data_IF_566814847306
#
_entry.id   IF_566814847306
#
_cell.length_a   1.000
_cell.length_b   1.000
_cell.length_c   1.000
_cell.angle_alpha   90.00
_cell.angle_beta   90.00
_cell.angle_gamma   90.00
#
_symmetry.space_group_name_H-M   'P 1'
#
loop_
_entity.id
_entity.type
_entity.pdbx_description
1 polymer ?
#
# COMPACT_ATOMS: atom_id res chain seq x y z
N UNK A 1 -24.07 19.67 20.73
CA UNK A 1 -23.12 20.72 20.32
C UNK A 1 -22.42 19.23 18.96
N UNK A 2 -22.23 19.41 17.83
CA UNK A 2 -21.38 18.01 16.87
C UNK A 2 -19.94 18.73 17.03
N UNK A 3 -19.19 17.53 17.57
CA UNK A 3 -17.75 17.77 17.74
C UNK A 3 -17.18 17.63 16.54
N UNK A 4 -16.08 19.13 16.47
CA UNK A 4 -15.55 19.16 15.03
C UNK A 4 -14.46 18.39 14.98
N UNK A 5 -14.24 17.57 14.19
CA UNK A 5 -13.46 16.50 14.04
C UNK A 5 -13.32 16.70 12.43
N UNK A 6 -11.69 16.31 12.97
CA UNK A 6 -10.82 16.38 11.13
C UNK A 6 -10.37 15.12 11.09
N UNK A 7 -10.30 14.73 9.93
CA UNK A 7 -9.69 13.12 9.46
C UNK A 7 -8.63 13.59 8.92
N UNK A 8 -7.38 12.84 9.21
CA UNK A 8 -5.93 13.00 8.21
C UNK A 8 -5.65 11.23 8.14
N UNK A 9 -6.16 11.33 6.47
CA UNK A 9 -6.29 9.94 5.82
C UNK A 9 -5.08 9.15 5.58
N UNK A 10 -4.55 8.24 5.79
CA UNK A 10 -3.37 7.83 5.43
C UNK A 10 -3.73 6.42 4.41
N UNK A 11 -4.48 7.11 3.02
CA UNK A 11 -4.52 6.42 2.22
C UNK A 11 -3.93 5.46 1.14
N UNK A 12 -2.57 5.79 1.42
CA UNK A 12 -1.57 4.59 0.96
C UNK A 12 -1.78 3.47 1.79
N UNK A 13 -2.07 3.82 2.94
CA UNK A 13 -1.50 2.29 4.00
C UNK A 13 -3.03 1.64 4.09
N UNK A 14 -4.05 2.26 4.15
CA UNK A 14 -5.30 1.75 4.10
C UNK A 14 -6.25 1.25 2.49
N UNK A 15 -5.94 1.94 1.72
CA UNK A 15 -6.12 1.58 0.17
C UNK A 15 -7.92 1.69 -0.07
N UNK A 16 -8.34 1.91 1.39
CA UNK A 16 -10.16 2.34 0.82
C UNK A 16 -10.62 3.02 2.25
N UNK A 17 -11.76 4.16 1.13
CA UNK A 17 -12.62 4.58 2.54
C UNK A 17 -14.42 4.13 2.66
N UNK A 18 -13.85 2.76 2.22
CA UNK A 18 -15.23 1.35 2.46
C UNK A 18 -15.75 1.66 4.13
N UNK A 19 -15.01 1.26 4.82
CA UNK A 19 -15.08 1.26 6.06
C UNK A 19 -14.79 2.53 7.06
N UNK A 20 -14.48 3.53 6.48
CA UNK A 20 -14.84 4.88 7.16
C UNK A 20 -16.31 5.50 7.16
N UNK A 21 -16.47 5.83 8.29
CA UNK A 21 -17.96 6.37 8.63
C UNK A 21 -17.76 8.20 8.01
N UNK A 22 -17.42 8.69 6.91
CA UNK A 22 -17.13 10.05 6.59
C UNK A 22 -18.42 10.93 7.27
N UNK A 23 -19.62 10.68 8.03
CA UNK A 23 -20.69 12.02 8.51
C UNK A 23 -20.38 12.15 9.77
N UNK A 24 -18.96 11.77 10.47
CA UNK A 24 -18.11 11.85 11.41
C UNK A 24 -17.49 13.33 11.34
N UNK A 25 -17.16 13.89 10.19
CA UNK A 25 -16.04 14.38 9.46
C UNK A 25 -16.33 15.41 9.77
N UNK A 26 -15.90 16.50 9.73
CA UNK A 26 -16.54 18.12 8.85
C UNK A 26 -15.20 18.31 8.03
N UNK A 27 -13.96 17.85 8.27
CA UNK A 27 -13.02 18.35 7.16
C UNK A 27 -12.19 16.56 7.13
N UNK A 28 -11.98 16.19 5.87
CA UNK A 28 -11.06 15.07 5.79
C UNK A 28 -10.06 15.52 4.50
N UNK A 29 -8.76 14.98 5.08
CA UNK A 29 -7.60 15.04 4.56
C UNK A 29 -6.75 14.35 3.92
N UNK A 30 -6.80 13.58 2.45
CA UNK A 30 -6.24 12.59 1.95
C UNK A 30 -5.00 12.70 1.77
N UNK A 31 -4.13 11.78 2.15
CA UNK A 31 -2.50 11.86 1.87
C UNK A 31 -2.70 10.11 1.17
N UNK A 32 -1.73 10.51 -0.24
CA UNK A 32 -1.67 9.39 -1.22
C UNK A 32 -0.42 9.07 -1.69
N UNK A 33 0.22 8.23 -1.83
CA UNK A 33 0.97 8.29 -3.02
C UNK A 33 0.98 8.71 -3.88
N UNK A 34 2.60 8.89 -4.98
CA UNK A 34 3.07 9.96 -5.68
C UNK A 34 2.27 8.73 -7.21
N UNK A 35 2.03 7.72 -7.19
CA UNK A 35 0.88 6.96 -7.77
C UNK A 35 0.05 6.76 -7.63
N UNK A 36 -0.83 7.51 -7.33
CA UNK A 36 -2.42 6.84 -6.77
C UNK A 36 -3.26 8.13 -7.74
N UNK A 37 -3.92 6.93 -8.70
CA UNK A 37 -4.32 8.05 -9.86
C UNK A 37 -5.65 8.06 -9.09
N UNK A 38 -6.18 7.11 -8.54
CA UNK A 38 -8.14 7.14 -8.40
C UNK A 38 -8.35 6.82 -6.84
N UNK A 39 -9.23 7.64 -6.15
CA UNK A 39 -9.59 8.00 -4.76
C UNK A 39 -11.02 7.27 -5.30
N UNK A 40 -11.77 6.46 -4.66
CA UNK A 40 -12.83 5.57 -4.12
C UNK A 40 -13.55 5.56 -3.45
N UNK A 41 -15.02 6.76 -2.94
CA UNK A 41 -15.70 7.50 -2.08
C UNK A 41 -16.77 6.27 -1.95
N UNK A 42 -17.30 5.65 -0.76
CA UNK A 42 -18.14 4.80 -0.15
C UNK A 42 -19.32 5.44 -1.35
N UNK A 43 -20.21 4.71 -1.98
CA UNK A 43 -21.25 5.00 -2.79
C UNK A 43 -22.97 5.12 -1.74
N UNK A 44 -22.58 4.81 -0.52
CA UNK A 44 -23.53 6.17 0.18
C UNK A 44 -23.23 7.56 0.64
N UNK A 45 -23.57 8.14 -0.32
CA UNK A 45 -23.35 9.73 -0.35
C UNK A 45 -24.11 10.18 1.16
N UNK A 46 -23.16 10.83 1.65
CA UNK A 46 -23.32 11.66 3.26
C UNK A 46 -24.32 12.36 2.65
N UNK A 47 -25.29 12.56 3.96
CA UNK A 47 -26.10 14.15 4.12
C UNK A 47 -25.57 15.38 4.75
N UNK A 48 -24.05 15.15 4.45
CA UNK A 48 -23.51 16.50 5.81
C UNK A 48 -22.39 17.06 4.35
N UNK A 49 -22.30 18.19 5.03
CA UNK A 49 -21.44 19.48 4.30
C UNK A 49 -19.71 18.79 4.74
N UNK A 50 -19.37 17.63 4.02
CA UNK A 50 -17.54 17.56 4.87
C UNK A 50 -16.91 18.37 3.53
N UNK A 51 -15.70 18.83 3.73
CA UNK A 51 -15.00 19.21 3.32
C UNK A 51 -13.94 18.32 2.79
N UNK A 52 -14.07 18.11 2.23
CA UNK A 52 -12.40 16.87 1.09
C UNK A 52 -11.12 17.92 0.55
N UNK A 53 -10.10 17.12 1.14
CA UNK A 53 -9.02 18.31 0.69
C UNK A 53 -8.22 16.36 -0.19
N UNK A 54 -7.60 16.50 -0.96
CA UNK A 54 -6.47 15.21 -1.47
C UNK A 54 -5.01 15.88 -1.54
N UNK A 55 -4.11 15.30 -0.48
CA UNK A 55 -2.59 15.98 -0.69
C UNK A 55 -1.81 14.48 -1.24
N UNK A 56 -1.28 14.15 -2.38
CA UNK A 56 -0.69 13.75 -3.20
C UNK A 56 1.02 13.70 -2.84
N UNK A 57 1.30 12.96 -2.98
CA UNK A 57 2.97 12.84 -2.52
C UNK A 57 3.72 13.26 -3.38
N UNK A 58 4.73 14.28 -3.43
CA UNK A 58 5.32 14.43 -5.06
C UNK A 58 5.79 13.48 -5.77
N UNK A 59 6.82 12.60 -5.28
CA UNK A 59 7.66 11.24 -6.07
C UNK A 59 7.45 10.04 -4.67
N UNK A 60 7.71 9.24 -5.37
CA UNK A 60 7.92 7.69 -4.85
C UNK A 60 9.41 7.62 -3.20
N UNK A 61 8.94 7.89 -2.21
CA UNK A 61 10.13 7.43 -1.30
C UNK A 61 9.28 6.90 0.03
N UNK A 62 10.70 6.31 0.79
CA UNK A 62 10.15 5.72 1.91
C UNK A 62 9.72 6.68 2.29
N UNK A 63 8.25 6.15 3.24
CA UNK A 63 7.54 6.89 4.51
C UNK A 63 7.02 8.39 3.46
N UNK A 64 6.72 8.40 2.87
CA UNK A 64 6.67 9.72 2.49
C UNK A 64 5.24 10.47 2.75
N UNK A 65 4.26 9.78 2.47
CA UNK A 65 3.12 10.31 2.88
C UNK A 65 2.97 9.98 4.59
N UNK A 66 3.53 9.17 5.42
CA UNK A 66 3.22 9.23 6.71
C UNK A 66 4.01 10.95 7.14
N UNK A 67 5.71 11.13 6.50
CA UNK A 67 5.83 12.56 6.95
C UNK A 67 5.14 13.79 6.88
N UNK A 68 4.55 13.58 5.23
CA UNK A 68 3.70 14.74 5.09
C UNK A 68 2.22 14.92 6.13
N UNK A 69 1.30 14.04 6.23
CA UNK A 69 0.80 13.51 7.09
C UNK A 69 1.70 14.16 8.81
N UNK A 70 1.97 13.47 9.27
CA UNK A 70 2.88 14.40 10.42
C UNK A 70 3.06 15.95 10.92
N UNK A 71 3.40 16.31 9.10
CA UNK A 71 3.75 17.34 8.97
C UNK A 71 2.62 18.37 8.86
N UNK A 72 1.77 17.88 8.41
CA UNK A 72 -0.03 18.57 8.25
C UNK A 72 -0.83 18.51 9.85
N UNK A 73 -0.53 17.30 10.50
CA UNK A 73 -0.98 17.05 11.76
C UNK A 73 -0.62 18.14 12.72
N UNK A 74 0.72 18.50 12.57
CA UNK A 74 1.43 19.20 13.61
C UNK A 74 1.22 20.73 13.08
N UNK A 75 0.71 21.19 11.75
CA UNK A 75 0.39 22.64 11.50
C UNK A 75 -0.91 22.54 12.26
N UNK A 76 -1.81 21.90 11.55
CA UNK A 76 -2.94 22.09 12.26
C UNK A 76 -3.31 22.22 13.74
N UNK A 77 -2.20 20.92 14.49
CA UNK A 77 -2.34 20.97 16.15
C UNK A 77 -2.08 22.52 16.48
N UNK A 78 -1.83 23.57 15.63
CA UNK A 78 -1.42 25.15 16.21
C UNK A 78 -2.46 25.84 15.24
N UNK A 79 -3.17 25.91 14.14
CA UNK A 79 -3.98 26.69 13.50
C UNK A 79 -5.44 26.29 13.53
N UNK A 80 -5.66 25.05 14.26
CA UNK A 80 -7.34 25.02 14.23
C UNK A 80 -7.39 25.52 16.15
N UNK A 81 -8.78 25.52 15.94
CA UNK A 81 -9.88 25.94 17.18
C UNK A 81 -8.80 24.30 18.11
N UNK A 82 -8.85 24.74 19.51
CA UNK A 82 -8.40 24.04 20.54
C UNK A 82 -9.11 22.46 20.85
N UNK A 83 -10.73 22.90 20.89
CA UNK A 83 -12.11 22.26 20.63
C UNK A 83 -11.67 20.77 19.35
N UNK A 84 -10.75 21.33 18.39
CA UNK A 84 -11.03 20.46 17.36
C UNK A 84 -10.51 19.28 17.69
N UNK A 85 -10.79 18.15 17.56
CA UNK A 85 -10.25 16.25 17.35
C UNK A 85 -9.87 15.94 16.33
N UNK A 86 -8.79 15.63 16.15
CA UNK A 86 -8.14 14.86 15.13
C UNK A 86 -8.35 12.91 15.48
N UNK A 87 -8.47 12.96 14.39
CA UNK A 87 -8.41 11.49 13.66
C UNK A 87 -7.27 11.02 12.77
N UNK A 88 -6.46 10.35 13.43
CA UNK A 88 -5.13 9.40 12.39
C UNK A 88 -6.03 8.58 11.74
N UNK A 89 -6.08 8.27 10.44
CA UNK A 89 -7.10 7.34 9.91
C UNK A 89 -6.42 6.30 9.36
N UNK A 90 -5.16 4.92 10.10
CA UNK A 90 -3.75 4.38 9.36
C UNK A 90 -3.93 3.31 10.30
N UNK A 91 -3.91 2.21 9.66
CA UNK A 91 -3.35 0.78 9.93
C UNK A 91 -1.44 0.59 10.70
N UNK A 92 -0.53 1.81 10.54
CA UNK A 92 0.19 1.83 10.52
C UNK A 92 0.51 2.57 12.25
N UNK A 93 1.04 1.43 13.30
CA UNK A 93 1.43 2.37 14.68
C UNK A 93 2.25 3.38 14.57
N UNK A 94 3.33 3.68 13.67
CA UNK A 94 4.00 4.30 14.01
C UNK A 94 3.74 6.30 13.79
N UNK A 95 2.45 6.20 13.77
CA UNK A 95 1.63 7.03 14.29
C UNK A 95 1.63 7.43 15.38
N UNK A 96 1.53 6.18 16.69
CA UNK A 96 1.09 6.51 17.91
C UNK A 96 1.85 7.19 18.88
N UNK A 97 3.06 7.24 18.68
CA UNK A 97 4.22 8.38 19.26
C UNK A 97 3.97 9.86 19.32
N UNK A 98 3.62 10.38 18.06
CA UNK A 98 3.67 11.39 18.04
C UNK A 98 1.91 11.99 18.21
N UNK A 99 0.75 10.85 18.36
CA UNK A 99 -0.24 11.08 18.84
C UNK A 99 -0.23 11.13 20.30
N UNK A 100 0.54 10.49 20.82
CA UNK A 100 0.32 10.45 22.48
C UNK A 100 1.34 11.71 22.97
N UNK A 101 2.12 12.61 22.02
CA UNK A 101 2.94 13.41 22.69
C UNK A 101 1.81 15.08 21.53
N UNK A 102 0.79 14.73 21.03
CA UNK A 102 0.11 16.20 21.15
C UNK A 102 -1.14 15.80 21.90
N UNK A 103 -1.36 14.79 22.18
CA UNK A 103 -2.52 14.68 23.51
C UNK A 103 -1.92 15.12 24.89
N UNK A 104 -0.18 15.00 24.95
CA UNK A 104 0.65 15.89 26.26
C UNK A 104 0.49 17.33 26.05
N UNK A 105 0.66 18.05 24.67
CA UNK A 105 0.09 18.96 24.69
C UNK A 105 -0.82 19.71 24.81
N UNK A 106 -2.57 19.18 25.11
CA UNK A 106 -3.48 19.40 25.36
C UNK A 106 -4.78 19.64 23.84
N UNK A 107 -3.85 18.71 23.09
CA UNK A 107 -4.97 18.52 21.79
C UNK A 107 -5.47 17.22 21.61
N UNK A 108 -6.98 17.43 21.22
CA UNK A 108 -7.33 15.61 20.88
C UNK A 108 -7.19 14.97 19.93
N UNK A 109 -6.66 14.14 19.80
CA UNK A 109 -5.78 13.30 19.14
C UNK A 109 -5.97 11.20 19.47
N UNK A 110 -6.83 10.78 18.27
CA UNK A 110 -6.45 9.25 18.34
C UNK A 110 -6.20 8.44 16.85
N UNK A 111 -5.60 7.49 17.24
CA UNK A 111 -5.24 7.25 15.83
C UNK A 111 -6.70 5.85 15.46
N UNK A 112 -7.10 5.89 14.28
CA UNK A 112 -8.81 5.07 14.23
C UNK A 112 -7.84 3.93 13.22
N UNK A 113 -7.69 2.38 13.32
CA UNK A 113 -7.44 1.65 12.72
C UNK A 113 -8.62 0.80 11.65
N UNK A 114 -8.50 1.32 10.49
CA UNK A 114 -9.75 0.73 9.22
C UNK A 114 -9.48 -0.53 8.82
N UNK A 115 -10.77 -1.36 9.33
CA UNK A 115 -10.78 -2.90 9.04
C UNK A 115 -9.83 -2.75 7.84
N UNK A 116 -9.01 -3.65 6.92
CA UNK A 116 -8.69 -4.41 6.05
C UNK A 116 -10.25 -5.15 5.19
N UNK A 117 -10.63 -4.22 4.44
CA UNK A 117 -11.65 -4.90 2.99
C UNK A 117 -10.45 -6.10 2.58
N UNK A 118 -11.06 -7.77 2.85
CA UNK A 118 -10.14 -8.28 3.01
C UNK A 118 -9.71 -8.61 1.15
N UNK A 119 -10.39 -7.41 0.17
CA UNK A 119 -10.03 -7.89 -1.15
C UNK A 119 -10.12 -6.22 -1.79
N UNK A 120 -8.84 -5.88 -2.76
CA UNK A 120 -8.73 -4.40 -3.37
C UNK A 120 -7.19 -4.24 -3.12
N UNK A 121 -6.44 -4.75 -2.38
CA UNK A 121 -5.00 -4.00 -2.62
C UNK A 121 -4.30 -5.12 -3.73
N UNK A 122 -5.04 -5.32 -4.98
CA UNK A 122 -4.34 -5.96 -6.04
C UNK A 122 -4.51 -5.20 -7.85
N UNK A 123 -5.16 -3.99 -7.68
CA UNK A 123 -5.84 -3.67 -9.29
C UNK A 123 -4.61 -2.85 -9.78
N UNK A 124 -4.65 -1.81 -9.34
CA UNK A 124 -4.01 -0.98 -10.44
C UNK A 124 -2.68 -1.03 -10.68
N UNK A 125 -1.42 -1.44 -9.65
CA UNK A 125 -0.05 -1.43 -10.26
C UNK A 125 -0.36 -3.21 -11.13
N UNK A 126 -1.29 -3.91 -10.51
CA UNK A 126 -0.80 -5.29 -11.27
C UNK A 126 -1.30 -5.11 -13.30
N UNK A 127 -1.97 -3.83 -13.63
CA UNK A 127 -2.26 -4.32 -15.08
C UNK A 127 -0.63 -3.83 -15.81
N UNK A 128 -0.06 -3.33 -15.08
CA UNK A 128 1.59 -2.84 -15.66
C UNK A 128 2.07 -4.51 -15.50
N UNK A 129 2.32 -4.79 -14.22
CA UNK A 129 2.96 -5.68 -14.05
C UNK A 129 2.82 -7.05 -14.35
N UNK A 130 1.46 -7.81 -14.22
CA UNK A 130 1.16 -8.77 -14.56
C UNK A 130 1.25 -9.40 -16.06
N UNK A 131 1.20 -8.89 -17.05
CA UNK A 131 1.46 -9.37 -18.27
C UNK A 131 3.18 -9.85 -18.68
N UNK A 132 3.82 -8.92 -17.95
CA UNK A 132 5.47 -9.08 -17.77
C UNK A 132 5.77 -10.20 -17.13
N UNK A 133 4.94 -9.96 -15.65
CA UNK A 133 5.18 -11.00 -14.88
C UNK A 133 4.89 -12.48 -15.79
N UNK A 134 3.48 -12.40 -16.72
CA UNK A 134 3.08 -13.97 -16.97
C UNK A 134 4.09 -14.35 -18.59
N UNK A 135 4.28 -13.27 -19.02
CA UNK A 135 5.47 -13.48 -20.37
C UNK A 135 6.62 -14.09 -20.17
N UNK A 136 7.56 -13.71 -18.73
CA UNK A 136 8.57 -13.95 -18.57
C UNK A 136 8.37 -15.34 -17.54
N UNK A 137 7.52 -15.77 -17.19
CA UNK A 137 6.59 -16.67 -16.69
C UNK A 137 6.62 -17.93 -17.48
N UNK A 138 5.94 -17.92 -18.55
CA UNK A 138 6.01 -18.29 -19.86
C UNK A 138 7.14 -19.03 -20.74
N UNK A 139 7.86 -17.85 -20.77
CA UNK A 139 9.17 -17.69 -21.02
C UNK A 139 10.20 -18.68 -20.55
N UNK A 140 10.35 -18.61 -19.21
CA UNK A 140 11.07 -19.33 -18.02
C UNK A 140 10.16 -21.04 -18.28
N UNK A 141 8.91 -21.10 -18.00
CA UNK A 141 8.62 -22.30 -18.12
C UNK A 141 8.66 -23.06 -19.61
N UNK A 142 8.46 -22.45 -21.07
CA UNK A 142 9.10 -23.13 -22.14
C UNK A 142 11.01 -23.76 -21.93
N UNK A 143 11.59 -22.48 -21.34
CA UNK A 143 12.97 -23.17 -21.79
C UNK A 143 13.29 -23.96 -20.70
N UNK A 144 12.52 -24.45 -19.77
CA UNK A 144 12.57 -25.68 -18.75
C UNK A 144 12.84 -26.96 -19.26
N UNK A 145 11.14 -26.94 -20.50
CA UNK A 145 10.74 -28.09 -20.99
C UNK A 145 11.92 -28.27 -22.25
N UNK A 146 12.32 -27.29 -22.54
CA UNK A 146 13.57 -27.80 -23.39
C UNK A 146 15.20 -28.11 -22.56
N UNK A 147 15.48 -28.04 -21.84
CA UNK A 147 16.64 -28.41 -21.33
C UNK A 147 16.46 -28.63 -19.47
N UNK A 148 16.20 -30.03 -19.51
CA UNK A 148 16.69 -30.86 -18.08
C UNK A 148 17.80 -30.39 -17.42
N UNK A 149 18.81 -30.32 -18.10
CA UNK A 149 20.63 -30.25 -17.76
C UNK A 149 20.36 -28.36 -17.05
N UNK A 150 19.65 -27.47 -17.93
CA UNK A 150 20.02 -25.75 -17.49
C UNK A 150 19.00 -25.77 -16.07
N UNK A 151 18.49 -26.56 -15.42
CA UNK A 151 17.39 -26.17 -14.63
C UNK A 151 18.03 -25.97 -13.01
N UNK A 152 17.66 -24.71 -12.71
CA UNK A 152 18.02 -24.43 -11.35
C UNK A 152 17.39 -25.01 -10.23
N UNK A 153 18.54 -25.53 -9.45
CA UNK A 153 18.62 -26.14 -7.99
C UNK A 153 18.19 -26.00 -6.93
N UNK A 154 18.64 -24.57 -6.90
CA UNK A 154 18.66 -23.69 -5.37
C UNK A 154 17.60 -22.42 -5.35
N UNK A 155 17.47 -21.82 -4.87
CA UNK A 155 16.68 -20.47 -4.90
C UNK A 155 17.74 -19.76 -5.17
N UNK A 156 18.80 -19.37 -5.03
CA UNK A 156 19.68 -18.13 -5.64
C UNK A 156 19.93 -18.54 -7.15
N UNK A 157 20.23 -19.48 -7.69
CA UNK A 157 20.19 -19.88 -9.18
C UNK A 157 19.08 -19.71 -9.33
N UNK A 158 17.88 -20.24 -9.16
CA UNK A 158 16.76 -19.70 -9.46
C UNK A 158 16.41 -18.16 -9.81
N UNK A 159 16.96 -17.44 -9.22
CA UNK A 159 16.51 -16.02 -9.03
C UNK A 159 17.51 -15.25 -10.01
N UNK A 160 18.63 -15.78 -10.49
CA UNK A 160 19.85 -15.55 -10.87
C UNK A 160 19.41 -15.69 -12.37
N UNK A 161 18.84 -17.30 -12.72
CA UNK A 161 18.26 -17.58 -13.69
C UNK A 161 16.84 -16.54 -14.27
N UNK A 162 16.41 -16.26 -13.72
CA UNK A 162 15.01 -15.78 -14.16
C UNK A 162 15.70 -14.01 -14.45
N UNK A 163 16.56 -13.51 -13.67
CA UNK A 163 17.41 -12.64 -13.70
C UNK A 163 18.18 -12.54 -14.94
N UNK A 164 18.73 -13.76 -15.62
CA UNK A 164 19.54 -13.77 -16.74
C UNK A 164 18.54 -13.14 -18.02
N UNK A 165 17.44 -13.88 -17.69
CA UNK A 165 16.23 -13.79 -19.03
C UNK A 165 15.45 -12.99 -18.61
N UNK A 166 15.15 -12.00 -17.73
CA UNK A 166 14.43 -10.74 -17.33
C UNK A 166 14.64 -9.60 -18.49
N UNK A 167 15.85 -9.54 -19.33
CA UNK A 167 16.25 -8.87 -20.34
C UNK A 167 16.57 -7.15 -19.33
N UNK A 168 16.10 -5.99 -19.46
CA UNK A 168 16.41 -4.93 -18.62
C UNK A 168 15.55 -4.66 -17.58
N UNK A 169 14.48 -5.83 -17.24
CA UNK A 169 13.95 -5.79 -15.70
C UNK A 169 15.00 -5.80 -14.78
N UNK A 170 15.00 -4.77 -13.80
CA UNK A 170 15.96 -4.53 -12.83
C UNK A 170 15.06 -4.51 -11.43
N UNK A 171 13.71 -4.84 -12.02
CA UNK A 171 12.97 -4.57 -10.31
C UNK A 171 12.62 -5.85 -9.85
N UNK A 172 13.44 -5.96 -8.68
CA UNK A 172 12.98 -7.05 -7.81
C UNK A 172 12.06 -8.02 -7.04
N UNK A 173 10.77 -6.90 -7.14
CA UNK A 173 9.39 -7.32 -6.97
C UNK A 173 9.09 -7.83 -7.69
N UNK A 174 9.01 -7.85 -9.45
CA UNK A 174 8.62 -8.88 -10.09
C UNK A 174 9.34 -9.93 -10.36
N UNK A 175 10.74 -10.17 -10.20
CA UNK A 175 11.46 -11.22 -10.17
C UNK A 175 10.57 -12.13 -9.25
N UNK A 176 10.17 -11.88 -8.25
CA UNK A 176 10.26 -12.78 -7.03
C UNK A 176 8.57 -12.85 -7.36
N UNK A 177 8.05 -12.38 -7.72
CA UNK A 177 6.47 -12.06 -8.23
C UNK A 177 6.42 -13.69 -9.46
N UNK A 178 7.62 -13.40 -10.25
CA UNK A 178 7.84 -14.38 -11.09
C UNK A 178 7.93 -15.98 -11.18
N UNK A 179 8.63 -15.98 -9.96
CA UNK A 179 8.68 -17.59 -9.02
C UNK A 179 7.92 -17.74 -8.11
N UNK A 180 7.31 -16.81 -7.53
CA UNK A 180 5.71 -17.13 -6.80
C UNK A 180 4.67 -17.15 -7.78
N UNK A 181 4.81 -17.08 -9.05
CA UNK A 181 3.49 -17.67 -10.24
C UNK A 181 3.96 -19.03 -10.53
N UNK A 182 5.55 -19.24 -10.62
CA UNK A 182 5.85 -20.53 -11.13
C UNK A 182 5.53 -21.62 -10.30
N UNK A 183 5.38 -21.26 -9.25
CA UNK A 183 5.01 -22.11 -7.68
C UNK A 183 3.41 -22.33 -7.96
N UNK A 184 3.07 -21.26 -7.75
CA UNK A 184 1.36 -21.27 -8.21
C UNK A 184 0.76 -21.95 -9.36
N UNK A 185 1.98 -21.92 -10.53
CA UNK A 185 1.41 -22.91 -11.89
C UNK A 185 1.63 -24.16 -11.68
N UNK A 186 2.44 -24.68 -10.15
CA UNK A 186 2.89 -26.05 -10.22
C UNK A 186 4.16 -25.95 -10.48
N UNK A 187 4.70 -25.45 -11.53
CA UNK A 187 6.35 -25.81 -12.47
C UNK A 187 7.25 -26.15 -11.56
N UNK A 188 6.95 -25.61 -10.21
CA UNK A 188 8.27 -25.76 -9.75
C UNK A 188 7.76 -25.82 -7.87
N UNK A 189 8.44 -26.52 -7.15
CA UNK A 189 8.09 -26.60 -5.67
C UNK A 189 9.68 -25.88 -4.93
N UNK A 190 9.51 -25.02 -3.70
CA UNK A 190 10.77 -24.54 -3.12
C UNK A 190 10.71 -25.07 -1.79
N UNK A 191 11.54 -26.16 -1.75
CA UNK A 191 11.83 -26.44 -0.12
C UNK A 191 13.25 -26.04 0.67
N UNK A 192 13.08 -24.90 1.57
CA UNK A 192 14.02 -24.07 2.10
C UNK A 192 14.83 -22.72 1.45
N UNK A 193 15.96 -23.90 0.25
CA UNK A 193 17.18 -23.65 0.11
C UNK A 193 17.12 -23.94 -1.49
N UNK A 194 16.46 -25.11 -1.46
CA UNK A 194 16.35 -26.35 -2.74
C UNK A 194 15.14 -26.12 -3.81
N UNK A 195 15.06 -25.86 -5.19
CA UNK A 195 13.83 -25.97 -6.37
C UNK A 195 13.84 -27.35 -6.72
N UNK A 196 12.53 -27.51 -7.06
CA UNK A 196 12.33 -29.02 -6.98
C UNK A 196 11.44 -28.56 -8.77
N UNK A 197 11.97 -29.10 -9.86
CA UNK A 197 10.78 -28.76 -11.16
C UNK A 197 9.56 -29.69 -11.36
N UNK A 198 8.59 -29.32 -11.36
CA UNK A 198 7.62 -30.46 -11.93
C UNK A 198 6.85 -30.24 -13.37
#
# INVERSE_FOLDING_TARGET
>A
MSENIIALVDYENIGTLENVMLSRYERLILFTGSQQEFIRFPSVTHAGNISVSVFQAPCVSKNNVDFHLVLELGRLSVTAPEDTMFHVISNDKGYDSVIALLCRTGRRCCRIPSPRSAEKAKTVSALISNDEVLRLTDKIQSLSKKSAVNRPVSTSSLMNYIKCHSGNIRNTAILNQVRDELIRRGVIAVYEKTVVWR
#
